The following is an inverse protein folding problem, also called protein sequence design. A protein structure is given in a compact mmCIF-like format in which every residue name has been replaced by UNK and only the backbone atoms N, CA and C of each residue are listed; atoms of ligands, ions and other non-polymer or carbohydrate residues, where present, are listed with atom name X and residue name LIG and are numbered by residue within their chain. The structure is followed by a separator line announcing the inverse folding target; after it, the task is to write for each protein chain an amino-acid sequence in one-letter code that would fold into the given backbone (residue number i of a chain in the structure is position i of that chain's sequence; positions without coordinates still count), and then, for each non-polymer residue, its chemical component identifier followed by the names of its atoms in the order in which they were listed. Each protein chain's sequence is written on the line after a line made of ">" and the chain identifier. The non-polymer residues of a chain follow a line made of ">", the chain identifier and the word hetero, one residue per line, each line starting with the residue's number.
data_IF_536220729570
#
_entry.id   IF_536220729570
#
_cell.length_a   1.000
_cell.length_b   1.000
_cell.length_c   1.000
_cell.angle_alpha   90.00
_cell.angle_beta   90.00
_cell.angle_gamma   90.00
#
_symmetry.space_group_name_H-M   'P 1'
#
loop_
_entity.id
_entity.type
_entity.pdbx_description
1 polymer ?
#
# COMPACT_ATOMS: atom_id res chain seq x y z
N UNK A 1 -36.37 -41.71 -18.99
CA UNK A 1 -36.09 -42.29 -18.07
C UNK A 1 -35.13 -41.28 -16.38
N UNK A 2 -35.87 -41.79 -15.44
CA UNK A 2 -35.66 -41.11 -14.46
C UNK A 2 -34.57 -42.08 -13.57
N UNK A 3 -34.10 -41.36 -13.31
CA UNK A 3 -32.39 -41.95 -12.39
C UNK A 3 -32.62 -41.27 -10.82
N UNK A 4 -33.20 -42.07 -10.14
CA UNK A 4 -32.84 -41.61 -8.52
C UNK A 4 -31.76 -42.83 -7.79
N UNK A 5 -30.70 -42.23 -7.84
CA UNK A 5 -29.59 -42.59 -6.70
C UNK A 5 -29.21 -41.61 -5.38
N UNK A 6 -29.79 -41.38 -4.64
CA UNK A 6 -29.23 -42.07 -3.09
C UNK A 6 -28.36 -41.36 -2.01
N UNK A 7 -28.75 -40.73 -1.28
CA UNK A 7 -27.27 -40.49 -0.29
C UNK A 7 -27.05 -41.32 1.15
N UNK A 8 -25.60 -40.99 1.00
CA UNK A 8 -24.85 -42.11 2.47
C UNK A 8 -23.89 -41.16 2.22
N UNK A 9 -23.18 -40.68 3.48
CA UNK A 9 -23.05 -41.16 4.73
C UNK A 9 -22.39 -40.30 5.74
N UNK A 10 -23.18 -39.95 7.02
CA UNK A 10 -22.10 -39.32 7.92
C UNK A 10 -21.31 -40.33 8.72
N UNK A 11 -20.20 -39.47 9.70
CA UNK A 11 -19.85 -40.59 11.04
C UNK A 11 -18.22 -39.82 10.79
N UNK A 12 -17.75 -39.13 11.39
CA UNK A 12 -16.21 -38.72 12.10
C UNK A 12 -16.13 -38.11 13.03
N UNK A 13 -16.43 -38.33 14.30
CA UNK A 13 -16.00 -37.65 15.51
C UNK A 13 -14.80 -37.65 16.04
N UNK A 14 -13.65 -36.88 16.04
CA UNK A 14 -12.54 -36.98 16.74
C UNK A 14 -12.05 -35.37 17.52
N UNK A 15 -12.87 -35.52 18.81
CA UNK A 15 -12.19 -34.19 19.88
C UNK A 15 -11.30 -34.36 19.95
N UNK A 16 -9.96 -33.90 19.64
CA UNK A 16 -8.77 -33.20 20.10
C UNK A 16 -8.62 -32.14 20.62
N UNK A 17 -8.38 -32.04 22.23
CA UNK A 17 -8.48 -30.96 22.94
C UNK A 17 -6.82 -31.25 23.46
N UNK A 18 -5.86 -29.81 23.11
CA UNK A 18 -4.55 -30.37 23.11
C UNK A 18 -4.47 -29.04 24.38
N UNK A 19 -4.64 -29.53 25.45
CA UNK A 19 -4.65 -28.23 26.16
C UNK A 19 -2.57 -27.89 26.43
N UNK A 20 -2.30 -27.07 26.31
CA UNK A 20 -1.41 -26.42 26.34
C UNK A 20 -1.43 -24.97 27.15
N UNK A 21 -0.96 -25.48 28.40
CA UNK A 21 -0.30 -24.53 29.41
C UNK A 21 0.52 -23.72 28.91
N UNK A 22 0.73 -22.49 28.72
CA UNK A 22 1.52 -21.74 28.45
C UNK A 22 1.93 -20.73 29.84
N UNK A 23 3.17 -21.12 30.76
CA UNK A 23 3.37 -20.17 31.60
C UNK A 23 3.98 -19.15 31.04
N UNK A 24 2.96 -18.13 31.85
CA UNK A 24 3.15 -17.00 31.56
C UNK A 24 4.62 -16.01 32.24
N UNK A 25 5.00 -15.66 31.27
CA UNK A 25 6.38 -14.55 31.83
C UNK A 25 5.70 -13.32 31.91
N UNK A 26 5.56 -12.83 33.23
CA UNK A 26 5.41 -11.56 33.49
C UNK A 26 6.65 -10.37 32.95
N UNK A 27 6.27 -10.13 31.94
CA UNK A 27 7.09 -9.33 31.48
C UNK A 27 6.28 -7.54 31.63
N UNK A 28 6.58 -7.06 32.40
CA UNK A 28 6.11 -5.76 32.70
C UNK A 28 5.59 -5.08 31.54
N UNK A 29 4.57 -4.28 31.28
CA UNK A 29 3.64 -3.99 30.38
C UNK A 29 4.30 -2.51 30.30
N UNK A 30 5.69 -2.43 29.23
CA UNK A 30 5.53 -0.76 28.61
C UNK A 30 4.22 -0.22 28.77
N UNK A 31 3.48 0.43 28.97
CA UNK A 31 2.89 1.20 28.82
C UNK A 31 3.18 2.20 27.12
N UNK A 32 2.66 1.07 26.56
CA UNK A 32 2.93 2.07 25.21
C UNK A 32 1.57 3.19 25.05
N UNK A 33 1.62 4.47 24.96
CA UNK A 33 0.75 5.27 25.25
C UNK A 33 0.39 5.13 23.80
N UNK A 34 -0.85 4.65 23.29
CA UNK A 34 -1.73 4.53 22.52
C UNK A 34 -2.32 5.98 21.75
N UNK A 35 -2.17 6.77 21.44
CA UNK A 35 -2.13 7.46 20.90
C UNK A 35 -3.90 7.53 20.37
N UNK A 36 -4.76 7.69 20.74
CA UNK A 36 -6.09 7.37 20.06
C UNK A 36 -6.42 8.50 19.10
N UNK A 37 -6.36 8.65 18.07
CA UNK A 37 -6.64 9.65 17.20
C UNK A 37 -8.31 9.19 16.43
N UNK A 38 -8.53 10.07 16.12
CA UNK A 38 -10.27 10.67 15.17
C UNK A 38 -9.27 10.67 13.60
N UNK A 39 -10.45 9.75 12.97
CA UNK A 39 -10.35 9.19 11.18
C UNK A 39 -11.35 10.29 10.60
N UNK A 40 -11.55 10.92 10.12
CA UNK A 40 -11.79 11.74 9.15
C UNK A 40 -11.89 10.62 7.53
N UNK A 41 -12.21 9.53 7.14
CA UNK A 41 -12.23 9.52 5.95
C UNK A 41 -12.87 10.80 4.29
N UNK A 42 -12.08 10.50 3.54
CA UNK A 42 -12.43 11.29 1.95
C UNK A 42 -12.50 12.84 2.57
N UNK A 43 -11.37 13.06 3.23
CA UNK A 43 -11.61 14.66 3.98
C UNK A 43 -10.02 15.08 3.97
N UNK A 44 -9.99 16.56 3.27
CA UNK A 44 -8.47 17.11 3.63
C UNK A 44 -8.84 18.31 4.47
N UNK A 45 -7.81 18.72 4.96
CA UNK A 45 -7.33 20.36 6.13
C UNK A 45 -7.18 21.33 4.79
N UNK A 46 -7.81 22.38 4.63
CA UNK A 46 -7.52 23.44 3.49
C UNK A 46 -6.19 24.28 3.75
N UNK A 47 -5.43 23.90 5.57
CA UNK A 47 -4.22 24.73 5.81
C UNK A 47 -3.61 24.05 5.34
N UNK A 48 -2.07 24.93 4.90
CA UNK A 48 -0.90 24.90 4.33
C UNK A 48 -0.01 23.84 5.40
N UNK A 49 0.19 22.80 4.85
CA UNK A 49 1.56 21.86 5.61
C UNK A 49 2.77 22.73 6.28
N UNK A 50 2.71 22.04 7.42
CA UNK A 50 4.16 22.86 8.59
C UNK A 50 5.20 22.57 8.07
N UNK A 51 5.26 21.55 7.71
CA UNK A 51 6.26 20.98 7.45
C UNK A 51 5.98 20.39 5.70
N UNK A 52 7.51 20.41 5.25
CA UNK A 52 7.36 19.08 3.48
C UNK A 52 6.50 17.96 3.67
N UNK A 53 5.37 17.16 3.11
CA UNK A 53 4.78 15.68 3.78
C UNK A 53 5.91 15.13 3.75
N UNK A 54 5.91 14.01 5.19
CA UNK A 54 6.21 13.24 5.13
C UNK A 54 5.88 11.75 4.94
N UNK A 55 7.00 11.03 4.16
CA UNK A 55 6.25 9.46 3.91
C UNK A 55 6.14 9.16 5.10
N UNK A 56 4.79 7.93 5.41
CA UNK A 56 4.36 7.05 6.18
C UNK A 56 3.38 5.77 5.70
N UNK A 57 2.99 4.76 6.49
CA UNK A 57 2.72 4.09 5.85
C UNK A 57 1.36 3.62 5.78
N UNK A 58 0.66 4.44 6.78
CA UNK A 58 -0.67 4.29 7.23
C UNK A 58 -1.41 5.86 7.56
N UNK A 59 -2.68 5.53 8.10
CA UNK A 59 -3.33 7.01 8.76
C UNK A 59 -2.90 7.00 9.89
N UNK A 60 -3.05 5.74 10.71
CA UNK A 60 -2.16 5.23 12.21
C UNK A 60 -0.96 5.94 12.37
N UNK A 61 -0.46 5.74 11.73
CA UNK A 61 1.51 6.08 11.09
C UNK A 61 1.77 7.93 11.44
N UNK A 62 0.71 8.38 10.45
CA UNK A 62 0.10 9.56 10.10
C UNK A 62 -0.05 10.47 11.49
N UNK A 63 -1.02 9.67 12.06
CA UNK A 63 -1.53 10.06 13.68
C UNK A 63 -0.37 10.16 14.57
N UNK A 64 0.35 8.89 14.40
CA UNK A 64 1.45 9.34 15.62
C UNK A 64 2.90 9.98 15.11
N UNK A 65 3.01 10.32 14.13
CA UNK A 65 3.72 11.45 13.62
C UNK A 65 3.09 13.05 13.88
N UNK A 66 1.74 12.76 13.56
CA UNK A 66 1.24 14.25 13.81
C UNK A 66 1.41 14.35 15.61
N UNK A 67 1.18 13.40 16.69
CA UNK A 67 1.04 13.35 17.88
C UNK A 67 2.07 13.82 18.60
N UNK A 68 3.51 13.58 18.05
CA UNK A 68 5.28 13.45 18.41
C UNK A 68 5.46 15.04 18.09
N UNK A 69 4.57 15.34 16.44
CA UNK A 69 5.19 16.87 16.09
C UNK A 69 4.67 18.11 16.85
N UNK A 70 6.32 18.86 17.35
CA UNK A 70 5.14 19.90 18.26
C UNK A 70 4.62 20.80 17.23
N UNK A 71 3.35 21.33 17.47
CA UNK A 71 2.06 22.07 17.19
C UNK A 71 1.65 21.30 15.80
N UNK A 72 1.68 20.02 15.77
CA UNK A 72 0.81 19.55 14.68
C UNK A 72 -0.74 19.44 15.91
N UNK A 73 -1.94 19.86 14.71
CA UNK A 73 -3.21 19.95 15.72
C UNK A 73 -4.16 18.79 14.73
N UNK A 74 -3.60 18.83 13.75
CA UNK A 74 -4.14 17.60 12.63
C UNK A 74 -3.30 17.16 11.56
N UNK A 75 -3.27 16.34 11.16
CA UNK A 75 -2.90 15.66 9.58
C UNK A 75 -3.54 15.07 8.42
N UNK A 76 -3.03 15.39 7.25
CA UNK A 76 -3.83 14.28 6.11
C UNK A 76 -3.09 13.39 6.34
N UNK A 77 -3.39 12.39 6.38
CA UNK A 77 -2.75 11.05 5.27
C UNK A 77 -3.34 11.08 4.46
N UNK A 78 -2.54 11.46 2.87
CA UNK A 78 -2.71 11.06 1.18
C UNK A 78 -1.83 10.38 0.67
N UNK A 79 -1.61 9.31 0.19
CA UNK A 79 -0.85 8.99 -0.90
C UNK A 79 0.47 8.65 -0.19
N UNK A 80 0.43 8.27 0.58
CA UNK A 80 1.47 7.85 1.61
C UNK A 80 2.19 8.88 2.12
N UNK A 81 1.86 10.12 1.92
CA UNK A 81 2.14 11.33 2.79
C UNK A 81 1.42 12.00 3.95
N UNK A 82 2.06 12.00 5.30
CA UNK A 82 1.33 12.58 6.36
C UNK A 82 1.64 14.21 5.80
N UNK A 83 1.10 14.86 5.38
CA UNK A 83 0.45 16.50 5.68
C UNK A 83 0.44 16.93 6.82
N UNK A 84 0.78 17.44 7.57
CA UNK A 84 1.03 17.97 8.84
C UNK A 84 0.53 19.21 8.96
N UNK A 85 -0.04 19.12 9.75
CA UNK A 85 -1.28 20.92 9.68
C UNK A 85 -1.26 21.47 11.22
N UNK A 86 -0.85 23.00 11.21
CA UNK A 86 -1.14 23.53 12.29
C UNK A 86 -2.37 23.85 12.89
N UNK A 87 -3.33 23.38 12.19
CA UNK A 87 -4.76 23.31 12.59
C UNK A 87 -5.82 22.29 11.90
N UNK A 88 -6.96 22.25 12.87
CA UNK A 88 -8.10 21.48 12.18
C UNK A 88 -8.89 22.35 11.27
N UNK A 89 -8.30 22.73 10.69
CA UNK A 89 -9.14 24.01 9.71
C UNK A 89 -10.18 23.26 8.76
N UNK A 90 -10.73 24.23 8.19
CA UNK A 90 -12.12 23.99 7.36
C UNK A 90 -11.87 22.48 6.78
N UNK A 91 -12.42 21.62 6.74
CA UNK A 91 -12.47 20.25 6.43
C UNK A 91 -13.26 20.73 4.96
N UNK A 92 -12.69 19.63 3.78
CA UNK A 92 -13.35 19.99 2.66
C UNK A 92 -12.84 18.09 1.97
N UNK A 93 -14.34 17.55 1.52
CA UNK A 93 -14.21 16.36 0.81
C UNK A 93 -13.10 16.61 -0.39
N UNK A 94 -12.13 15.31 -0.04
CA UNK A 94 -11.61 14.75 -0.97
C UNK A 94 -11.28 13.35 -1.27
N UNK A 95 -11.66 12.83 -1.69
CA UNK A 95 -11.36 11.33 -1.75
C UNK A 95 -9.77 11.00 -1.95
N UNK A 96 -9.61 9.71 -1.02
CA UNK A 96 -8.56 9.22 -0.79
C UNK A 96 -7.61 9.94 -0.01
N UNK A 97 -8.08 10.78 0.39
CA UNK A 97 -7.45 11.80 1.72
C UNK A 97 -8.23 11.33 3.25
N UNK A 98 -7.09 11.18 4.13
CA UNK A 98 -8.14 10.92 5.54
C UNK A 98 -7.18 11.91 6.17
N UNK A 99 -8.53 12.70 7.06
CA UNK A 99 -7.67 13.26 8.26
C UNK A 99 -7.31 12.58 9.41
N UNK A 100 -6.36 12.79 10.12
CA UNK A 100 -6.19 12.09 11.13
C UNK A 100 -6.06 13.89 12.23
N UNK A 101 -6.86 13.39 13.28
CA UNK A 101 -6.69 14.13 14.72
C UNK A 101 -6.19 13.73 15.80
N UNK A 102 -5.50 13.70 15.98
CA UNK A 102 -4.68 12.96 17.60
C UNK A 102 -5.55 13.36 18.68
N UNK A 103 -6.01 12.36 19.54
CA UNK A 103 -6.89 13.16 20.77
C UNK A 103 -6.17 14.08 21.74
N UNK A 104 -6.96 15.02 22.18
CA UNK A 104 -5.67 15.94 23.31
C UNK A 104 -5.55 15.54 24.47
N UNK A 105 -4.71 14.74 24.49
CA UNK A 105 -4.08 14.19 26.01
C UNK A 105 -4.10 15.76 26.42
N UNK A 106 -4.58 16.22 27.40
CA UNK A 106 -4.24 17.31 28.37
C UNK A 106 -3.07 17.01 29.46
N UNK A 107 -1.72 16.63 28.73
CA UNK A 107 -0.52 16.73 29.18
C UNK A 107 0.17 17.71 29.88
N UNK A 108 0.08 18.57 31.18
CA UNK A 108 0.39 19.91 31.66
C UNK A 108 1.80 19.64 31.28
N UNK A 109 2.63 20.13 30.58
CA UNK A 109 4.23 20.27 30.49
C UNK A 109 4.77 21.19 31.19
N UNK A 110 5.16 21.19 32.31
CA UNK A 110 6.40 22.40 32.88
C UNK A 110 7.38 22.13 32.20
N UNK A 111 7.60 23.54 31.01
CA UNK A 111 9.09 23.89 30.57
C UNK A 111 10.15 24.37 31.59
N UNK A 112 10.99 23.74 30.85
CA UNK A 112 12.74 23.79 31.72
C UNK A 112 13.25 24.24 30.44
N UNK A 113 13.81 25.41 30.44
CA UNK A 113 14.54 26.18 29.65
C UNK A 113 15.98 26.31 29.64
N UNK A 114 16.80 25.12 28.57
CA UNK A 114 18.55 24.99 29.00
C UNK A 114 18.97 25.50 27.56
N UNK A 115 19.83 26.25 27.62
CA UNK A 115 20.75 27.38 26.70
C UNK A 115 22.05 26.73 26.65
N UNK A 116 22.14 26.02 25.35
CA UNK A 116 23.53 26.09 24.97
C UNK A 116 24.02 26.53 23.91
N UNK A 117 25.18 26.67 23.44
CA UNK A 117 26.33 27.58 22.69
C UNK A 117 27.11 27.49 22.55
N UNK A 118 27.40 26.91 21.23
CA UNK A 118 28.79 27.39 20.45
C UNK A 118 29.70 26.42 20.03
N UNK A 119 30.09 26.27 18.63
CA UNK A 119 31.20 25.99 18.06
C UNK A 119 31.25 25.13 16.91
N UNK A 120 31.85 25.63 15.86
CA UNK A 120 32.12 25.02 14.34
C UNK A 120 33.48 24.69 13.85
N UNK A 121 33.75 23.12 13.51
CA UNK A 121 34.61 22.00 13.27
C UNK A 121 34.85 22.00 11.80
N UNK A 122 36.01 21.35 11.22
CA UNK A 122 35.56 21.41 9.67
C UNK A 122 35.47 19.76 9.41
N UNK A 123 34.41 19.99 8.26
CA UNK A 123 33.83 18.88 7.30
C UNK A 123 34.38 17.90 6.66
N UNK A 124 34.70 16.83 7.22
CA UNK A 124 34.69 14.99 6.90
C UNK A 124 33.40 14.76 6.08
N UNK A 125 32.74 14.34 5.21
CA UNK A 125 32.15 14.66 4.21
C UNK A 125 32.10 12.62 4.92
N UNK A 126 31.14 12.06 6.02
CA UNK A 126 31.21 10.64 7.02
C UNK A 126 30.00 10.57 5.94
N UNK A 127 29.69 9.47 5.21
CA UNK A 127 28.33 8.90 4.51
C UNK A 127 27.11 9.47 5.99
N UNK A 128 26.48 9.60 5.31
CA UNK A 128 25.23 10.39 6.58
C UNK A 128 24.92 9.12 6.54
N UNK A 129 24.13 8.52 8.32
CA UNK A 129 23.78 7.96 8.65
C UNK A 129 22.53 6.76 7.65
N UNK A 130 22.76 5.89 7.52
CA UNK A 130 21.31 4.96 6.99
C UNK A 130 20.14 5.47 8.15
N UNK A 131 19.32 6.29 7.52
CA UNK A 131 18.23 6.44 8.11
C UNK A 131 17.41 4.68 8.73
N UNK A 132 17.41 4.87 10.01
CA UNK A 132 16.55 3.41 9.99
C UNK A 132 15.36 2.39 9.62
N UNK A 133 15.22 1.41 8.97
CA UNK A 133 14.22 0.89 8.41
C UNK A 133 12.96 1.33 8.63
N UNK A 134 12.45 2.14 8.13
CA UNK A 134 10.46 2.47 8.62
C UNK A 134 9.71 1.10 8.85
N UNK A 135 8.43 1.36 9.57
CA UNK A 135 8.09 0.45 9.62
C UNK A 135 7.37 -0.78 7.97
N UNK A 136 6.83 -1.84 8.32
CA UNK A 136 6.78 -2.35 7.22
C UNK A 136 5.27 -1.87 6.83
N UNK A 137 4.97 -2.05 5.60
CA UNK A 137 3.78 -1.72 5.17
C UNK A 137 3.35 -2.75 4.59
N UNK A 138 1.50 -2.79 4.76
CA UNK A 138 0.33 -3.81 3.88
C UNK A 138 -0.11 -3.85 2.85
N UNK A 139 0.63 -4.83 1.65
CA UNK A 139 0.29 -4.62 0.31
C UNK A 139 -0.99 -5.93 0.31
N UNK A 140 -1.69 -5.03 -0.38
CA UNK A 140 -2.91 -5.87 -1.07
C UNK A 140 -2.71 -6.34 -2.58
N UNK A 141 -2.37 -7.56 -3.03
CA UNK A 141 -2.24 -7.85 -4.66
C UNK A 141 -3.49 -8.52 -5.14
N UNK A 142 -3.76 -7.89 -5.54
CA UNK A 142 -5.16 -8.80 -6.58
C UNK A 142 -4.98 -8.99 -7.58
N UNK A 143 -4.13 -10.55 -7.93
CA UNK A 143 -3.87 -11.12 -9.59
C UNK A 143 -5.28 -11.61 -10.30
N UNK A 144 -5.11 -11.33 -11.53
CA UNK A 144 -6.12 -11.57 -12.37
C UNK A 144 -5.60 -12.53 -13.48
N UNK A 145 -5.68 -14.04 -13.83
CA UNK A 145 -5.05 -14.98 -15.14
C UNK A 145 -6.01 -15.77 -15.81
N UNK A 146 -5.56 -15.68 -16.99
CA UNK A 146 -6.40 -16.35 -17.86
C UNK A 146 -6.49 -17.83 -17.84
N UNK A 147 -5.38 -18.17 -17.40
CA UNK A 147 -4.50 -19.89 -17.33
C UNK A 147 -3.78 -20.35 -15.96
N UNK A 148 -3.80 -19.58 -15.57
CA UNK A 148 -2.95 -19.90 -13.80
C UNK A 148 -3.74 -20.00 -13.20
N UNK A 149 -3.82 -21.44 -12.24
CA UNK A 149 -4.38 -21.73 -10.98
C UNK A 149 -3.51 -21.34 -10.05
N UNK A 150 -2.11 -21.18 -10.09
CA UNK A 150 -1.43 -20.11 -8.98
C UNK A 150 -1.10 -18.99 -9.06
N UNK A 151 -1.85 -17.86 -9.67
CA UNK A 151 -2.14 -17.17 -10.12
C UNK A 151 -0.83 -15.89 -9.91
N UNK A 152 0.34 -16.97 -11.00
CA UNK A 152 1.79 -16.42 -10.51
C UNK A 152 2.57 -15.41 -11.71
N UNK A 153 2.34 -14.42 -11.50
CA UNK A 153 2.46 -13.66 -13.06
C UNK A 153 3.89 -14.29 -13.63
N UNK A 154 5.08 -14.34 -13.35
CA UNK A 154 6.47 -14.75 -13.64
C UNK A 154 5.96 -16.59 -14.54
N UNK A 155 5.25 -17.17 -14.13
CA UNK A 155 4.74 -18.49 -14.91
C UNK A 155 3.95 -18.16 -15.75
N UNK A 156 3.12 -16.85 -15.80
CA UNK A 156 1.83 -16.61 -16.99
C UNK A 156 1.68 -15.43 -16.98
N UNK A 157 2.07 -15.02 -18.61
CA UNK A 157 2.16 -13.40 -18.81
C UNK A 157 0.80 -13.13 -19.29
N UNK A 158 -0.23 -13.68 -18.85
CA UNK A 158 -2.09 -13.88 -18.91
C UNK A 158 -2.47 -12.65 -17.62
N UNK A 159 -1.11 -12.55 -16.71
CA UNK A 159 -1.73 -12.40 -15.07
C UNK A 159 -1.63 -10.83 -15.24
N UNK A 160 -2.54 -10.29 -14.80
CA UNK A 160 -2.80 -8.94 -14.10
C UNK A 160 -2.72 -8.67 -13.09
N UNK A 161 -2.05 -8.01 -12.60
CA UNK A 161 -1.71 -7.52 -10.80
C UNK A 161 -2.02 -6.12 -10.94
N UNK A 162 -3.20 -5.71 -9.75
CA UNK A 162 -3.82 -4.89 -8.84
C UNK A 162 -2.46 -4.51 -7.66
N UNK A 163 -2.50 -3.65 -7.30
CA UNK A 163 -1.91 -3.18 -5.94
C UNK A 163 -2.38 -2.42 -5.67
N UNK A 164 -3.06 -3.12 -4.50
CA UNK A 164 -3.90 -1.70 -3.47
C UNK A 164 -2.82 -2.06 -2.09
N UNK A 165 -2.79 -0.74 -1.38
CA UNK A 165 -2.50 -0.63 0.11
C UNK A 165 -3.71 -0.98 0.77
N UNK A 166 -3.16 -1.42 1.87
CA UNK A 166 -3.62 -2.04 3.04
C UNK A 166 -4.96 -0.22 3.53
N UNK A 167 -6.18 -0.54 3.87
CA UNK A 167 -7.07 0.23 3.81
C UNK A 167 -6.97 1.75 2.83
N UNK A 168 -6.63 1.39 1.89
CA UNK A 168 -6.83 2.17 0.95
C UNK A 168 -8.18 1.99 0.15
N UNK A 169 -9.03 2.86 0.11
CA UNK A 169 -10.42 3.15 -0.78
C UNK A 169 -10.31 2.63 -2.34
N UNK A 170 -10.30 2.38 -2.75
CA UNK A 170 -10.16 2.33 -4.68
C UNK A 170 -11.62 2.22 -5.40
N UNK A 171 -12.24 3.48 -5.71
CA UNK A 171 -13.30 3.53 -6.21
C UNK A 171 -14.37 3.55 -5.21
N UNK A 172 -15.15 2.61 -4.82
CA UNK A 172 -16.08 1.94 -3.97
C UNK A 172 -15.60 1.15 -3.11
N UNK A 173 -14.61 0.65 -2.79
CA UNK A 173 -14.21 -0.66 -2.50
C UNK A 173 -12.60 -0.36 -1.86
N UNK A 174 -12.73 -0.65 -0.04
CA UNK A 174 -11.47 -0.34 1.22
C UNK A 174 -11.32 -1.90 0.87
N UNK A 175 -10.08 -2.28 0.86
CA UNK A 175 -9.38 -3.42 0.89
C UNK A 175 -8.63 -3.26 1.81
N UNK A 176 -8.48 -4.30 2.71
CA UNK A 176 -7.86 -4.58 4.30
C UNK A 176 -7.46 -6.11 4.53
N UNK A 177 -5.59 -5.85 5.09
CA UNK A 177 -5.68 -7.23 5.32
C UNK A 177 -5.68 -7.21 7.23
N UNK A 178 -5.99 -8.37 7.35
CA UNK A 178 -5.71 -8.87 8.68
C UNK A 178 -4.02 -8.95 9.61
N UNK A 179 -4.36 -8.39 10.98
CA UNK A 179 -3.02 -8.72 11.02
C UNK A 179 -2.30 -9.60 11.43
N UNK A 180 -2.86 -10.61 10.83
CA UNK A 180 -2.25 -12.09 10.07
C UNK A 180 -1.98 -12.26 8.83
N UNK A 181 -2.17 -11.75 8.24
CA UNK A 181 -1.79 -11.82 6.79
C UNK A 181 -2.57 -12.32 5.71
N UNK A 182 -3.78 -13.00 6.60
CA UNK A 182 -3.77 -14.47 6.47
C UNK A 182 -5.87 -14.22 5.73
N UNK A 183 -6.29 -13.13 6.14
CA UNK A 183 -7.22 -12.70 5.43
C UNK A 183 -7.04 -11.34 4.57
N UNK A 184 -8.21 -10.83 4.03
CA UNK A 184 -8.55 -10.08 3.41
C UNK A 184 -9.80 -9.63 3.38
N UNK A 185 -10.34 -8.28 4.08
CA UNK A 185 -11.64 -7.57 3.99
C UNK A 185 -11.78 -6.97 2.59
N UNK A 186 -12.83 -7.04 2.31
CA UNK A 186 -13.22 -6.21 1.22
C UNK A 186 -14.29 -5.07 1.34
N UNK A 187 -14.52 -4.21 1.51
CA UNK A 187 -15.79 -3.59 1.78
C UNK A 187 -16.46 -3.03 0.66
N UNK A 188 -17.30 -3.15 0.35
CA UNK A 188 -17.75 -1.92 -1.01
C UNK A 188 -19.07 -1.54 -0.38
N UNK A 189 -19.16 0.03 -0.48
CA UNK A 189 -19.80 1.03 -0.21
C UNK A 189 -20.59 1.35 -1.28
N UNK A 190 -21.98 1.98 -1.07
CA UNK A 190 -22.84 2.39 -2.23
C UNK A 190 -22.39 3.93 -2.96
N UNK A 191 -21.79 4.57 -2.29
CA UNK A 191 -21.10 5.99 -2.63
C UNK A 191 -19.30 5.91 -2.96
N UNK A 192 -18.87 6.73 -3.76
CA UNK A 192 -17.16 7.08 -4.29
C UNK A 192 -16.78 7.13 -3.03
N UNK A 193 -15.92 6.99 -2.94
CA UNK A 193 -14.51 7.23 -1.70
C UNK A 193 -14.68 6.22 -0.38
N UNK A 194 -15.85 5.40 -0.65
CA UNK A 194 -15.93 4.40 0.34
C UNK A 194 -16.70 5.05 1.41
N UNK A 195 -17.70 5.74 1.15
CA UNK A 195 -18.53 6.46 1.83
C UNK A 195 -20.18 5.71 2.13
N UNK A 196 -20.53 5.94 3.06
CA UNK A 196 -22.06 5.20 2.94
C UNK A 196 -22.05 4.01 3.60
N UNK A 197 -23.40 3.13 3.49
CA UNK A 197 -23.40 1.98 4.46
C UNK A 197 -22.54 0.77 3.57
N UNK A 198 -21.84 0.14 4.19
CA UNK A 198 -21.21 -0.95 3.61
C UNK A 198 -21.69 -2.58 3.08
N UNK A 199 -21.01 -3.02 2.49
CA UNK A 199 -21.21 -4.68 2.31
C UNK A 199 -19.84 -4.93 2.68
N UNK A 200 -19.60 -5.78 3.54
CA UNK A 200 -17.99 -6.30 4.18
C UNK A 200 -18.10 -7.88 3.74
N UNK A 201 -17.15 -8.26 2.38
CA UNK A 201 -16.84 -10.11 2.00
C UNK A 201 -15.13 -9.99 2.50
N UNK A 202 -15.28 -11.05 2.82
CA UNK A 202 -13.96 -11.53 3.45
C UNK A 202 -13.32 -13.04 2.89
N UNK A 203 -12.05 -13.02 2.21
CA UNK A 203 -11.84 -14.16 1.78
C UNK A 203 -10.39 -14.35 2.16
N UNK A 204 -10.00 -15.83 2.03
CA UNK A 204 -8.40 -15.94 2.71
C UNK A 204 -7.21 -15.80 1.63
N UNK A 205 -6.43 -14.90 2.09
CA UNK A 205 -5.12 -13.86 1.05
C UNK A 205 -4.26 -15.47 1.04
N UNK A 206 -3.56 -15.32 -0.41
CA UNK A 206 -3.01 -16.37 -0.92
C UNK A 206 -3.62 -17.72 -1.72
N UNK A 207 -4.96 -17.36 -2.04
CA UNK A 207 -5.76 -18.01 -2.53
C UNK A 207 -5.81 -18.03 -3.94
N UNK A 208 -5.28 -18.72 -4.90
CA UNK A 208 -6.30 -18.43 -6.64
C UNK A 208 -7.04 -19.11 -6.67
N UNK A 209 -8.81 -18.82 -7.16
CA UNK A 209 -10.02 -19.23 -7.25
C UNK A 209 -9.88 -18.99 -8.41
N UNK A 210 -10.82 -20.26 -9.45
CA UNK A 210 -11.51 -19.93 -11.11
C UNK A 210 -12.63 -18.84 -10.77
N UNK A 211 -12.93 -17.43 -10.99
CA UNK A 211 -14.55 -17.42 -11.30
C UNK A 211 -14.80 -17.94 -12.27
N UNK A 212 -15.96 -18.90 -12.10
CA UNK A 212 -16.76 -19.43 -13.11
C UNK A 212 -17.28 -18.74 -14.05
N UNK A 213 -17.76 -17.55 -13.50
CA UNK A 213 -18.76 -17.10 -14.17
C UNK A 213 -17.92 -15.62 -15.49
N UNK A 214 -16.60 -15.52 -15.46
CA UNK A 214 -15.41 -15.16 -16.31
C UNK A 214 -14.56 -16.13 -16.81
N UNK A 215 -14.51 -17.35 -16.33
CA UNK A 215 -13.48 -18.23 -16.51
C UNK A 215 -11.71 -17.75 -16.61
N UNK A 216 -11.87 -16.68 -15.51
CA UNK A 216 -10.67 -16.18 -15.23
C UNK A 216 -10.09 -16.45 -13.70
N UNK A 217 -9.41 -17.09 -13.58
CA UNK A 217 -8.22 -17.20 -12.05
C UNK A 217 -8.06 -15.49 -11.08
N UNK A 218 -9.04 -15.46 -10.20
CA UNK A 218 -8.28 -14.55 -9.55
C UNK A 218 -7.94 -15.16 -7.81
N UNK A 219 -7.34 -14.27 -7.53
CA UNK A 219 -5.97 -14.66 -6.44
C UNK A 219 -6.01 -13.62 -5.48
N UNK A 220 -5.87 -13.39 -4.43
CA UNK A 220 -5.78 -12.43 -3.52
C UNK A 220 -4.50 -12.19 -2.47
N UNK A 221 -3.31 -11.48 -2.25
CA UNK A 221 -2.25 -11.43 -0.94
C UNK A 221 -2.14 -10.32 -0.43
N UNK A 222 -1.96 -10.77 0.60
CA UNK A 222 -1.58 -9.74 1.61
C UNK A 222 -0.10 -10.00 2.12
N UNK A 223 1.00 -8.63 1.38
CA UNK A 223 1.97 -9.21 1.49
C UNK A 223 2.39 -7.76 2.35
N UNK A 224 3.73 -8.07 3.22
CA UNK A 224 4.38 -7.47 4.03
C UNK A 224 5.57 -7.05 3.99
N UNK A 225 5.87 -5.79 3.27
CA UNK A 225 7.16 -5.55 2.91
C UNK A 225 8.01 -4.31 3.43
N UNK A 226 9.10 -4.37 3.51
CA UNK A 226 9.59 -3.43 3.96
C UNK A 226 9.72 -2.18 3.12
N UNK A 227 9.38 -0.41 4.13
CA UNK A 227 9.29 0.52 3.35
C UNK A 227 9.82 0.55 2.02
N UNK A 228 9.21 0.98 1.11
CA UNK A 228 9.99 1.26 -0.12
C UNK A 228 11.19 2.34 -0.24
N UNK A 229 12.27 2.35 -0.40
CA UNK A 229 12.79 3.12 -0.36
C UNK A 229 13.02 3.88 -1.43
N UNK A 230 12.65 5.42 -1.22
CA UNK A 230 12.46 7.09 -2.09
C UNK A 230 13.96 7.15 -2.69
N UNK A 231 13.58 8.23 -3.99
CA UNK A 231 15.20 8.01 -4.38
C UNK A 231 15.60 7.37 -5.25
N UNK A 232 14.86 5.94 -5.55
CA UNK A 232 16.13 4.92 -6.62
C UNK A 232 15.39 5.06 -7.84
N UNK A 233 16.29 5.11 -8.85
CA UNK A 233 15.94 4.93 -10.38
C UNK A 233 15.33 3.98 -10.72
N UNK A 234 14.59 3.66 -11.61
CA UNK A 234 13.73 2.61 -12.00
C UNK A 234 13.55 3.19 -13.29
N UNK A 235 13.84 1.95 -14.57
CA UNK A 235 14.20 2.27 -15.74
C UNK A 235 12.70 0.77 -16.43
N UNK A 236 11.90 1.41 -16.80
CA UNK A 236 10.92 0.64 -17.50
C UNK A 236 10.84 0.33 -19.09
N UNK A 237 11.21 -0.59 -19.53
CA UNK A 237 11.26 -0.71 -21.23
C UNK A 237 10.49 -1.75 -22.07
N UNK A 238 9.73 -1.59 -22.53
CA UNK A 238 8.55 -1.90 -23.38
C UNK A 238 9.05 -2.19 -24.60
N UNK A 239 8.94 -3.58 -24.88
CA UNK A 239 9.60 -3.87 -26.55
C UNK A 239 8.04 -5.25 -27.24
N UNK A 240 8.16 -5.03 -28.40
CA UNK A 240 6.84 -5.60 -29.06
C UNK A 240 7.49 -7.29 -28.98
N UNK A 241 8.86 -7.46 -29.18
CA UNK A 241 9.27 -8.67 -29.41
C UNK A 241 10.57 -9.48 -28.59
N UNK A 242 10.27 -8.51 -27.57
CA UNK A 242 11.52 -9.16 -26.83
C UNK A 242 12.74 -7.70 -26.36
N UNK A 243 12.84 -7.52 -25.06
CA UNK A 243 14.11 -6.47 -24.38
C UNK A 243 15.16 -6.36 -25.26
N UNK A 244 15.98 -8.17 -25.82
CA UNK A 244 17.29 -8.08 -25.92
C UNK A 244 17.26 -8.30 -27.53
N UNK A 245 16.37 -8.13 -28.32
CA UNK A 245 15.98 -8.13 -29.75
C UNK A 245 16.43 -7.30 -30.72
N UNK A 246 16.83 -5.91 -29.54
CA UNK A 246 17.26 -4.76 -30.41
C UNK A 246 16.20 -4.06 -31.19
N UNK A 247 14.43 -4.44 -31.24
CA UNK A 247 13.84 -3.88 -31.66
C UNK A 247 12.96 -2.44 -31.04
N UNK A 248 12.00 -1.53 -31.73
CA UNK A 248 11.64 -0.32 -31.29
C UNK A 248 11.01 -0.24 -30.06
N UNK A 249 11.89 -0.68 -28.96
CA UNK A 249 11.01 -0.68 -27.39
C UNK A 249 11.37 1.00 -27.01
N UNK A 250 10.30 1.05 -26.39
CA UNK A 250 10.10 2.21 -25.61
C UNK A 250 10.45 2.22 -24.28
N UNK A 251 11.16 3.38 -23.68
CA UNK A 251 11.96 3.26 -22.44
C UNK A 251 10.93 4.67 -21.50
N UNK A 252 10.86 4.17 -20.36
CA UNK A 252 10.08 5.12 -19.52
C UNK A 252 11.65 5.13 -18.26
N UNK A 253 11.23 6.32 -17.43
CA UNK A 253 12.06 6.40 -16.13
C UNK A 253 11.42 7.39 -15.67
N UNK A 254 11.59 6.51 -14.15
CA UNK A 254 10.90 6.99 -12.79
C UNK A 254 12.14 7.07 -11.88
N UNK A 255 11.43 7.56 -10.86
CA UNK A 255 12.64 7.84 -9.54
C UNK A 255 11.54 7.25 -8.14
N UNK A 256 11.78 6.87 -7.20
CA UNK A 256 10.95 6.37 -6.46
C UNK A 256 10.28 7.19 -5.76
N UNK A 257 8.76 7.78 -5.72
CA UNK A 257 8.14 8.71 -4.40
C UNK A 257 8.41 9.66 -5.45
N UNK A 258 8.51 10.05 -6.82
CA UNK A 258 8.63 10.97 -7.28
C UNK A 258 6.95 10.86 -8.23
N UNK A 259 6.22 12.04 -8.60
CA UNK A 259 5.37 11.95 -9.73
C UNK A 259 5.89 12.48 -10.94
N UNK A 260 5.80 11.67 -11.64
CA UNK A 260 6.25 11.72 -13.81
C UNK A 260 5.01 11.69 -14.20
N UNK A 261 5.31 12.28 -15.17
CA UNK A 261 4.08 12.39 -16.45
C UNK A 261 4.91 11.12 -17.54
N UNK A 262 4.27 10.36 -17.90
CA UNK A 262 4.13 9.53 -19.03
C UNK A 262 2.91 8.78 -19.39
N UNK A 263 2.83 8.03 -20.76
CA UNK A 263 2.48 7.84 -21.62
C UNK A 263 2.19 6.06 -21.61
N UNK A 264 3.53 5.66 -21.49
CA UNK A 264 3.53 4.52 -21.12
C UNK A 264 2.59 3.90 -20.38
N UNK A 265 1.67 4.27 -19.35
CA UNK A 265 0.78 3.37 -18.61
C UNK A 265 -0.66 4.35 -18.83
N UNK A 266 -1.08 3.61 -18.29
CA UNK A 266 -2.69 4.22 -18.82
C UNK A 266 -3.10 5.47 -17.77
N UNK A 267 -2.53 6.23 -17.19
CA UNK A 267 -2.46 7.00 -16.47
C UNK A 267 -1.27 8.55 -16.88
N UNK A 268 -1.64 9.44 -16.56
CA UNK A 268 -0.93 10.50 -17.27
C UNK A 268 0.57 10.77 -15.80
N UNK A 269 -0.15 10.79 -15.25
CA UNK A 269 0.86 11.25 -13.88
C UNK A 269 0.74 9.94 -13.08
N UNK A 270 2.40 9.36 -12.97
CA UNK A 270 2.64 8.03 -12.16
C UNK A 270 3.80 7.90 -10.85
N UNK A 271 3.34 7.69 -10.44
CA UNK A 271 4.47 7.49 -8.78
C UNK A 271 4.88 5.86 -9.10
N UNK A 272 6.55 5.58 -9.31
CA UNK A 272 6.73 4.50 -9.40
C UNK A 272 7.43 3.87 -7.63
N UNK A 273 7.08 2.70 -7.48
CA UNK A 273 7.45 2.27 -5.78
C UNK A 273 8.45 1.02 -6.37
N UNK A 274 9.91 0.62 -5.97
CA UNK A 274 10.53 -0.55 -5.84
C UNK A 274 10.35 -1.60 -5.15
N UNK A 275 9.82 -2.24 -4.97
CA UNK A 275 9.97 -3.66 -4.08
C UNK A 275 11.06 -5.12 -3.93
N UNK A 276 11.49 -5.67 -3.72
CA UNK A 276 12.49 -6.77 -3.85
C UNK A 276 12.05 -7.69 -5.23
N UNK A 277 11.07 -7.71 -5.07
CA UNK A 277 10.49 -8.47 -6.81
C UNK A 277 9.88 -8.17 -7.59
N UNK A 278 9.29 -6.98 -6.99
CA UNK A 278 8.33 -6.36 -8.08
C UNK A 278 8.47 -4.52 -8.25
N UNK A 279 8.03 -3.78 -9.12
CA UNK A 279 7.67 -2.52 -8.99
C UNK A 279 6.10 -1.90 -9.24
N UNK A 280 5.88 -1.18 -8.39
CA UNK A 280 4.45 -0.74 -8.01
C UNK A 280 4.54 0.41 -9.18
N UNK A 281 3.26 0.29 -9.64
CA UNK A 281 2.81 1.97 -10.86
C UNK A 281 1.82 2.40 -10.46
N UNK A 282 1.38 3.31 -9.81
CA UNK A 282 0.16 4.03 -9.66
C UNK A 282 -0.04 5.65 -10.40
N UNK A 283 -0.89 5.46 -11.39
CA UNK A 283 -1.59 6.56 -11.67
C UNK A 283 -2.32 7.32 -11.74
N UNK A 284 -2.15 8.44 -11.66
CA UNK A 284 -3.46 9.61 -11.20
C UNK A 284 -3.90 10.59 -12.54
N UNK A 285 -5.25 11.29 -12.04
CA UNK A 285 -5.54 11.59 -12.81
C UNK A 285 -5.65 13.34 -13.29
N UNK A 286 -4.17 13.42 -12.06
CA UNK A 286 -4.32 15.11 -12.26
C UNK A 286 -2.73 15.27 -12.11
N UNK A 287 -2.25 16.26 -12.24
CA UNK A 287 -1.14 16.75 -12.18
C UNK A 287 0.06 16.75 -10.77
N UNK A 288 0.73 16.40 -10.55
CA UNK A 288 1.45 16.27 -9.24
C UNK A 288 0.99 14.63 -8.63
N UNK A 289 1.05 13.97 -9.39
CA UNK A 289 -0.17 12.17 -8.78
C UNK A 289 -0.95 12.91 -7.39
N UNK A 290 -2.36 13.68 -7.72
CA UNK A 290 -2.77 14.13 -7.00
C UNK A 290 -4.24 13.72 -7.33
N UNK A 291 -5.15 13.49 -6.63
CA UNK A 291 -6.94 13.08 -7.12
C UNK A 291 -6.63 11.73 -7.22
N UNK A 292 -7.67 11.41 -8.18
CA UNK A 292 -8.01 9.66 -7.99
C UNK A 292 -6.84 8.97 -8.47
N UNK A 293 -6.61 8.03 -8.03
CA UNK A 293 -5.80 6.60 -8.62
C UNK A 293 -6.72 6.43 -9.69
N UNK A 294 -6.14 6.53 -10.63
CA UNK A 294 -7.05 6.02 -12.33
C UNK A 294 -6.75 4.64 -12.54
N UNK A 295 -5.12 3.80 -12.06
CA UNK A 295 -4.65 3.01 -12.58
C UNK A 295 -3.52 2.48 -11.49
N UNK A 296 -3.52 1.14 -10.95
CA UNK A 296 -2.31 0.67 -10.19
C UNK A 296 -2.05 -0.97 -10.62
N UNK A 297 -0.74 -0.87 -11.21
CA UNK A 297 -0.34 -2.43 -11.48
C UNK A 297 0.79 -2.89 -10.79
N UNK A 298 1.28 -3.86 -10.11
CA UNK A 298 2.66 -4.30 -10.23
C UNK A 298 3.25 -5.25 -11.13
N UNK A 299 4.21 -4.79 -11.78
CA UNK A 299 4.89 -5.25 -12.88
C UNK A 299 6.29 -6.69 -12.22
N UNK A 300 6.49 -7.64 -12.69
CA UNK A 300 7.84 -8.05 -11.95
C UNK A 300 9.25 -7.28 -12.46
N UNK A 301 10.33 -6.86 -11.49
CA UNK A 301 11.73 -6.23 -11.46
C UNK A 301 12.63 -7.89 -11.83
N UNK A 302 13.67 -7.26 -12.73
CA UNK A 302 14.75 -8.09 -13.47
C UNK A 302 15.47 -7.73 -14.61
N UNK A 303 16.33 -8.04 -14.76
CA UNK A 303 17.31 -8.47 -15.66
C UNK A 303 16.48 -9.19 -17.20
N UNK A 304 15.78 -9.79 -16.86
CA UNK A 304 14.66 -10.73 -17.82
C UNK A 304 13.45 -10.10 -18.20
N UNK A 305 12.66 -9.95 -19.54
CA UNK A 305 11.68 -9.57 -19.78
C UNK A 305 10.99 -10.43 -19.55
N UNK A 306 9.44 -10.13 -19.44
CA UNK A 306 7.97 -10.84 -18.89
C UNK A 306 7.20 -10.31 -19.92
N UNK A 307 6.35 -11.55 -20.55
CA UNK A 307 5.07 -10.60 -21.27
C UNK A 307 4.32 -10.02 -20.16
N UNK A 308 3.78 -8.60 -21.26
CA UNK A 308 3.24 -8.14 -20.82
C UNK A 308 1.36 -8.89 -20.68
N UNK A 309 0.89 -8.05 -19.57
CA UNK A 309 -0.31 -8.64 -19.04
C UNK A 309 -1.87 -8.86 -20.33
N UNK A 310 -0.99 -8.09 -21.28
CA UNK A 310 -2.44 -7.64 -22.48
C UNK A 310 -2.32 -8.75 -23.72
N UNK A 311 -0.69 -9.54 -23.38
CA UNK A 311 -0.02 -10.30 -24.66
C UNK A 311 0.49 -9.13 -25.51
N UNK A 312 0.85 -8.03 -25.70
CA UNK A 312 1.10 -6.97 -27.01
C UNK A 312 2.63 -6.73 -26.81
N UNK A 313 3.64 -7.77 -26.13
CA UNK A 313 4.98 -7.23 -25.73
C UNK A 313 5.45 -7.88 -24.65
N UNK A 314 6.49 -7.31 -24.31
CA UNK A 314 7.47 -7.23 -23.59
C UNK A 314 7.56 -6.57 -22.38
N UNK A 315 7.97 -6.63 -21.12
CA UNK A 315 8.19 -5.69 -20.36
C UNK A 315 9.50 -5.89 -19.74
N UNK A 316 10.37 -5.28 -19.12
CA UNK A 316 11.63 -5.13 -18.39
C UNK A 316 11.13 -3.99 -17.30
N UNK A 317 11.77 -4.42 -16.27
CA UNK A 317 11.81 -3.48 -14.97
C UNK A 317 12.81 -3.37 -14.38
N UNK A 318 13.52 -2.22 -14.45
CA UNK A 318 15.43 -2.24 -13.38
C UNK A 318 15.08 -1.34 -12.43
N UNK A 319 15.29 -1.73 -10.80
CA UNK A 319 15.55 -1.06 -10.44
C UNK A 319 16.83 -0.58 -9.59
N UNK A 320 17.07 0.77 -9.11
CA UNK A 320 18.29 0.95 -8.72
C UNK A 320 19.25 0.70 -10.06
N UNK A 321 20.44 1.67 -9.85
CA UNK A 321 21.79 1.50 -10.86
C UNK A 321 22.21 -0.30 -10.86
#
# INVERSE_FOLDING_TARGET
>A
MIRTMQPMMLAGLALLLAIHLVVGRAGSPSEELLHSCVYHANTNITSTDMEPPKFVVSSQDCCDLCSVTNGCAAAVFSDYYCHLKRSDSNQVATQGSVVVVPATTTTTTTSSTTTTTTSAAPTTTTAAPTAPPGPPMGLIRQVTCSQSSACNPYSDGTCNTNVFYNNTCFVNNLYSCDASVSMITWNSYADLGCEGNDDATSFTAGQCMMNQTTNLYSGYYCDVVPTPVANIPVTRTKCPEGCATGGDCSTAHFITGQCIATDQLQGLWTIAWCFPNYVVYNSFSYPNCTGLMTFSTAEPVGSECFPSANQAGYTQNICGP
#
